data_IF_129475164289
#
_entry.id   IF_129475164289
#
_cell.length_a   1.000
_cell.length_b   1.000
_cell.length_c   1.000
_cell.angle_alpha   90.00
_cell.angle_beta   90.00
_cell.angle_gamma   90.00
#
_symmetry.space_group_name_H-M   'P 1'
#
loop_
_entity.id
_entity.type
_entity.pdbx_description
1 polymer ?
#
# COMPACT_ATOMS: atom_id res chain seq x y z
N UNK A 1 -30.25 -37.20 7.38
CA UNK A 1 -29.28 -36.91 7.08
C UNK A 1 -29.56 -35.94 5.97
N UNK A 2 -29.33 -34.25 5.79
CA UNK A 2 -30.07 -33.78 4.92
C UNK A 2 -29.06 -33.39 3.89
N UNK A 3 -29.67 -33.44 2.86
CA UNK A 3 -29.03 -33.64 1.37
C UNK A 3 -27.93 -32.18 1.09
N UNK A 4 -26.72 -32.55 1.00
CA UNK A 4 -26.07 -30.95 0.32
C UNK A 4 -27.05 -31.06 -1.03
N UNK A 5 -28.05 -30.66 -1.17
CA UNK A 5 -29.06 -30.19 -2.94
C UNK A 5 -28.44 -28.23 -3.23
N UNK A 6 -27.84 -27.86 -1.92
CA UNK A 6 -27.32 -26.46 -2.36
C UNK A 6 -26.10 -26.47 -3.97
N UNK A 7 -25.84 -27.20 -4.60
CA UNK A 7 -24.59 -27.42 -5.21
C UNK A 7 -25.00 -27.29 -7.00
N UNK A 8 -26.08 -27.38 -7.11
CA UNK A 8 -26.33 -27.70 -8.87
C UNK A 8 -27.67 -26.58 -9.17
N UNK A 9 -27.64 -25.42 -8.75
CA UNK A 9 -28.52 -24.53 -9.27
C UNK A 9 -28.00 -23.18 -9.29
N UNK A 10 -28.63 -22.13 -9.75
CA UNK A 10 -28.24 -20.54 -9.95
C UNK A 10 -27.74 -19.81 -8.53
N UNK A 11 -28.21 -20.36 -7.38
CA UNK A 11 -27.55 -20.26 -6.03
C UNK A 11 -25.99 -20.70 -5.94
N UNK A 12 -25.30 -22.10 -6.61
CA UNK A 12 -24.02 -22.48 -6.48
C UNK A 12 -23.18 -21.30 -7.60
N UNK A 13 -23.96 -20.80 -8.53
CA UNK A 13 -22.94 -19.96 -9.37
C UNK A 13 -23.06 -18.54 -8.62
N UNK A 14 -24.01 -18.19 -7.76
CA UNK A 14 -23.70 -16.65 -6.93
C UNK A 14 -22.64 -16.86 -5.89
N UNK A 15 -22.72 -18.10 -5.28
CA UNK A 15 -21.48 -18.29 -4.57
C UNK A 15 -20.73 -18.41 -4.51
N UNK A 16 -19.99 -18.80 -6.12
CA UNK A 16 -18.67 -18.88 -6.76
C UNK A 16 -18.48 -17.52 -6.88
N UNK A 17 -19.22 -16.63 -7.25
CA UNK A 17 -19.00 -15.48 -8.02
C UNK A 17 -18.39 -14.71 -6.39
N UNK A 18 -19.14 -14.59 -5.82
CA UNK A 18 -18.93 -14.32 -4.21
C UNK A 18 -17.63 -14.36 -3.64
N UNK A 19 -17.43 -15.61 -3.95
CA UNK A 19 -15.89 -16.29 -3.42
C UNK A 19 -14.85 -15.98 -4.07
N UNK A 20 -15.48 -15.47 -5.44
CA UNK A 20 -14.13 -14.77 -6.17
C UNK A 20 -14.17 -13.39 -6.11
N UNK A 21 -14.96 -13.01 -5.91
CA UNK A 21 -15.00 -11.78 -5.39
C UNK A 21 -14.60 -11.19 -4.33
N UNK A 22 -14.89 -11.75 -3.61
CA UNK A 22 -14.06 -12.11 -1.59
C UNK A 22 -12.15 -11.85 -1.81
N UNK A 23 -11.72 -12.94 -3.04
CA UNK A 23 -10.35 -12.93 -3.23
C UNK A 23 -9.59 -11.98 -4.18
N UNK A 24 -10.59 -11.59 -5.17
CA UNK A 24 -10.04 -10.21 -5.69
C UNK A 24 -9.96 -9.29 -5.05
N UNK A 25 -10.98 -9.04 -3.62
CA UNK A 25 -10.71 -8.05 -2.86
C UNK A 25 -9.55 -7.88 -1.37
N UNK A 26 -9.62 -8.95 -1.31
CA UNK A 26 -8.51 -9.39 -0.50
C UNK A 26 -6.87 -9.39 -1.23
N UNK A 27 -7.06 -9.85 -2.49
CA UNK A 27 -5.61 -9.48 -3.38
C UNK A 27 -5.46 -7.89 -3.44
N UNK A 28 -6.43 -6.96 -3.41
CA UNK A 28 -6.31 -5.66 -4.05
C UNK A 28 -6.67 -5.38 -3.00
N UNK A 29 -6.76 -5.47 -1.79
CA UNK A 29 -6.23 -5.07 -0.06
C UNK A 29 -4.75 -5.21 -0.22
N UNK A 30 -4.24 -5.93 -0.61
CA UNK A 30 -3.04 -6.59 0.36
C UNK A 30 -2.32 -5.96 -1.17
N UNK A 31 -2.28 -5.39 -2.51
CA UNK A 31 -1.68 -4.70 -3.03
C UNK A 31 -1.79 -3.44 -2.77
N UNK A 32 -2.86 -2.88 -2.54
CA UNK A 32 -3.11 -1.51 -1.83
C UNK A 32 -2.23 -0.92 -0.56
N UNK A 33 -2.46 -1.93 0.24
CA UNK A 33 -1.58 -1.79 1.13
C UNK A 33 -0.22 -2.05 1.49
N UNK A 34 0.53 -2.54 0.31
CA UNK A 34 1.82 -2.87 0.01
C UNK A 34 2.25 -1.45 -0.77
N UNK A 35 1.44 -1.11 -1.56
CA UNK A 35 1.43 -0.26 -2.62
C UNK A 35 1.11 1.09 -2.19
N UNK A 36 0.32 1.14 -1.14
CA UNK A 36 0.03 2.18 -0.27
C UNK A 36 1.07 2.42 0.84
N UNK A 37 2.09 2.06 0.95
CA UNK A 37 3.29 2.38 1.81
C UNK A 37 4.18 3.14 0.63
N UNK A 38 3.28 3.72 -0.20
CA UNK A 38 4.04 5.13 -1.08
C UNK A 38 4.18 5.87 0.28
N UNK A 39 5.35 5.92 1.24
CA UNK A 39 5.58 6.95 2.14
C UNK A 39 5.08 7.89 1.09
N UNK A 40 4.51 9.39 1.84
CA UNK A 40 4.40 10.93 1.45
C UNK A 40 5.77 10.96 0.70
N UNK A 41 5.41 11.84 -0.58
CA UNK A 41 6.55 11.87 -1.19
C UNK A 41 7.70 12.80 -0.15
N UNK A 42 6.78 13.48 0.61
CA UNK A 42 7.72 13.97 1.87
C UNK A 42 8.41 13.34 2.59
N UNK A 43 8.38 12.05 3.22
CA UNK A 43 9.01 11.29 3.86
C UNK A 43 10.11 10.56 3.03
N UNK A 44 10.12 10.20 1.63
CA UNK A 44 10.65 10.08 0.46
C UNK A 44 11.59 11.01 0.37
N UNK A 45 11.59 12.51 0.29
CA UNK A 45 12.21 13.69 -0.10
C UNK A 45 13.18 13.50 1.60
N UNK A 46 12.76 13.61 2.64
CA UNK A 46 13.64 13.64 3.78
C UNK A 46 14.47 12.62 3.64
N UNK A 47 13.95 11.50 3.78
CA UNK A 47 14.48 10.45 3.91
C UNK A 47 16.23 10.58 3.01
N UNK A 48 15.81 10.56 1.69
CA UNK A 48 17.12 11.20 1.33
C UNK A 48 18.04 12.19 1.10
N UNK A 49 17.27 13.27 1.70
CA UNK A 49 17.68 14.30 2.53
C UNK A 49 18.72 13.64 3.50
N UNK A 50 18.09 13.40 4.50
CA UNK A 50 19.08 12.37 5.24
C UNK A 50 20.18 11.91 5.45
N UNK A 51 20.22 10.57 4.48
CA UNK A 51 20.86 9.75 3.88
C UNK A 51 22.52 11.07 3.22
N UNK A 52 21.67 11.97 2.79
CA UNK A 52 23.21 12.59 2.09
C UNK A 52 23.79 13.94 2.95
N UNK A 53 22.88 13.86 4.28
CA UNK A 53 23.86 14.93 5.34
C UNK A 53 24.64 13.81 5.79
N UNK A 54 24.28 12.72 6.08
CA UNK A 54 24.88 11.81 6.74
C UNK A 54 25.93 11.05 6.42
N UNK A 55 26.33 11.27 5.04
CA UNK A 55 27.24 11.05 3.92
C UNK A 55 28.11 12.36 3.81
N UNK A 56 27.87 13.22 4.08
CA UNK A 56 28.25 14.76 4.05
C UNK A 56 28.81 15.01 3.01
N UNK A 57 27.85 14.34 2.36
CA UNK A 57 27.48 15.07 0.64
C UNK A 57 26.81 17.09 0.61
N UNK A 58 25.78 17.00 2.34
CA UNK A 58 25.44 18.45 2.00
C UNK A 58 25.84 19.08 3.16
N UNK A 59 25.83 20.07 3.33
CA UNK A 59 26.45 21.04 4.66
C UNK A 59 25.00 20.92 5.84
N UNK A 60 25.03 21.31 6.87
CA UNK A 60 23.83 21.45 8.08
C UNK A 60 23.29 22.75 7.47
N UNK A 61 23.50 23.42 6.71
CA UNK A 61 23.26 25.15 6.12
C UNK A 61 22.14 24.60 5.03
N UNK A 62 22.59 23.95 3.98
CA UNK A 62 21.41 23.17 2.61
C UNK A 62 20.43 22.04 3.60
N UNK A 63 21.21 21.42 4.61
CA UNK A 63 19.91 20.41 4.92
C UNK A 63 19.26 21.55 5.65
N UNK A 64 18.84 22.12 6.75
CA UNK A 64 18.04 23.20 7.01
C UNK A 64 17.39 23.88 5.86
N UNK A 65 18.22 24.59 5.16
CA UNK A 65 17.41 25.33 4.05
C UNK A 65 16.38 23.94 3.29
N UNK A 66 16.47 23.00 3.04
CA UNK A 66 15.82 21.89 2.26
C UNK A 66 14.82 21.41 2.91
N UNK A 67 14.98 20.95 4.49
CA UNK A 67 13.70 21.03 5.53
C UNK A 67 12.87 22.08 5.00
N UNK A 68 12.72 23.64 5.41
CA UNK A 68 12.32 24.61 5.15
C UNK A 68 11.16 24.25 3.80
N UNK A 69 12.34 24.35 2.73
CA UNK A 69 11.31 24.41 1.46
C UNK A 69 10.60 23.01 1.23
N UNK A 70 11.04 21.92 2.01
CA UNK A 70 9.95 20.83 1.86
C UNK A 70 9.20 21.00 2.88
N UNK A 71 8.81 21.55 3.87
CA UNK A 71 7.72 21.71 5.04
C UNK A 71 7.59 20.42 6.26
N UNK A 72 8.77 19.80 6.64
CA UNK A 72 9.25 18.54 7.10
C UNK A 72 9.78 19.06 8.26
#
# INVERSE_FOLDING_TARGET
MMGFEWGMGVGGWLWMLVGIGVVVAIVWALVTAATGHGRPATADAASILKARFARGEISEEEYEQARRVLGI
#
